data_IF_373462445815
#
_entry.id   IF_373462445815
#
_cell.length_a   1.000
_cell.length_b   1.000
_cell.length_c   1.000
_cell.angle_alpha   90.00
_cell.angle_beta   90.00
_cell.angle_gamma   90.00
#
_symmetry.space_group_name_H-M   'P 1'
#
loop_
_entity.id
_entity.type
_entity.pdbx_description
1 polymer ?
#
# COMPACT_ATOMS: atom_id res chain seq x y z
N UNK A 1 -25.29 5.91 3.63
CA UNK A 1 -24.66 5.37 2.35
C UNK A 1 -22.94 6.05 2.92
N UNK A 2 -21.87 5.26 2.59
CA UNK A 2 -20.63 5.90 2.89
C UNK A 2 -19.54 5.57 1.70
N UNK A 3 -19.75 6.76 1.74
CA UNK A 3 -18.41 7.32 -0.20
C UNK A 3 -17.12 6.09 0.49
N UNK A 4 -16.87 5.79 -0.18
CA UNK A 4 -15.28 5.25 0.01
C UNK A 4 -14.26 5.01 -1.14
N UNK A 5 -13.44 5.48 -1.14
CA UNK A 5 -12.03 5.47 -2.00
C UNK A 5 -11.41 4.14 -2.76
N UNK A 6 -11.66 3.59 -3.84
CA UNK A 6 -11.13 1.75 -4.21
C UNK A 6 -9.85 2.47 -5.20
N UNK A 7 -9.23 1.88 -5.11
CA UNK A 7 -8.13 1.70 -6.15
C UNK A 7 -8.26 0.61 -7.42
N UNK A 8 -8.37 0.74 -8.37
CA UNK A 8 -8.47 -0.56 -9.52
C UNK A 8 -6.97 -0.37 -10.21
N UNK A 9 -6.60 -1.48 -10.14
CA UNK A 9 -4.85 -1.75 -11.18
C UNK A 9 -5.14 -2.15 -12.47
N UNK A 10 -5.15 -1.52 -13.43
CA UNK A 10 -4.47 -2.58 -14.60
C UNK A 10 -3.75 -2.27 -15.44
N UNK A 11 -3.24 -3.01 -15.94
CA UNK A 11 -1.50 -3.42 -16.68
C UNK A 11 -2.07 -2.66 -18.67
N UNK A 12 -1.55 -1.93 -18.85
CA UNK A 12 -1.46 -0.97 -20.29
C UNK A 12 -0.72 -1.41 -20.82
N UNK A 13 -0.91 -1.58 -22.37
CA UNK A 13 -0.39 -1.92 -23.69
C UNK A 13 -0.62 -0.47 -25.06
N UNK A 14 0.72 -0.07 -24.03
CA UNK A 14 0.71 1.28 -25.21
C UNK A 14 1.00 1.34 -26.56
N UNK A 15 0.91 1.66 -27.68
CA UNK A 15 1.15 1.58 -29.04
C UNK A 15 2.71 2.59 -28.69
N UNK A 16 3.30 2.66 -29.83
CA UNK A 16 4.59 3.17 -30.10
C UNK A 16 4.64 4.78 -29.46
N UNK A 17 3.47 5.27 -30.38
CA UNK A 17 3.15 6.61 -30.32
C UNK A 17 2.93 6.90 -28.85
N UNK A 18 2.10 6.20 -27.68
CA UNK A 18 2.07 6.42 -27.13
C UNK A 18 2.90 6.07 -25.74
N UNK A 19 4.03 5.09 -26.42
CA UNK A 19 5.24 4.99 -25.25
C UNK A 19 5.68 6.40 -25.44
N UNK A 20 5.73 6.87 -26.45
CA UNK A 20 6.96 8.20 -26.50
C UNK A 20 6.33 9.24 -25.52
N UNK A 21 4.98 9.38 -26.02
CA UNK A 21 4.19 10.32 -24.84
C UNK A 21 4.45 9.76 -23.42
N UNK A 22 4.50 8.93 -23.10
CA UNK A 22 4.26 8.16 -21.69
C UNK A 22 5.84 8.50 -20.67
N UNK A 23 6.69 8.28 -22.17
CA UNK A 23 8.21 8.65 -21.35
C UNK A 23 8.22 10.40 -21.48
N UNK A 24 7.91 11.18 -22.03
CA UNK A 24 7.88 12.46 -22.07
C UNK A 24 7.24 12.86 -20.88
N UNK A 25 5.88 12.02 -20.70
CA UNK A 25 5.12 12.87 -19.26
C UNK A 25 5.82 12.38 -18.01
N UNK A 26 6.76 11.26 -17.98
CA UNK A 26 7.35 10.73 -17.20
C UNK A 26 8.54 11.65 -16.39
N UNK A 27 9.36 12.38 -17.94
CA UNK A 27 10.03 13.37 -17.71
C UNK A 27 9.79 14.60 -17.33
N UNK A 28 8.73 14.76 -17.65
CA UNK A 28 8.07 16.58 -17.71
C UNK A 28 7.73 16.39 -16.11
N UNK A 29 6.92 15.30 -15.15
CA UNK A 29 6.66 15.72 -14.07
C UNK A 29 8.15 15.40 -13.44
N UNK A 30 8.30 14.61 -13.61
CA UNK A 30 10.38 14.69 -13.09
C UNK A 30 11.10 15.92 -12.73
N UNK A 31 10.37 16.94 -13.62
CA UNK A 31 11.21 17.99 -14.18
C UNK A 31 10.58 19.35 -13.18
N UNK A 32 9.35 19.20 -13.66
CA UNK A 32 8.51 20.24 -12.56
C UNK A 32 8.86 20.11 -11.09
N UNK A 33 9.05 19.14 -10.77
CA UNK A 33 9.65 18.53 -9.40
C UNK A 33 10.59 19.53 -9.14
N UNK A 34 11.87 18.58 -9.93
CA UNK A 34 13.36 18.62 -9.65
C UNK A 34 13.11 20.43 -9.43
N UNK A 35 12.54 21.00 -10.97
CA UNK A 35 12.77 22.61 -11.04
C UNK A 35 12.16 23.26 -9.14
N UNK A 36 10.97 23.06 -9.22
CA UNK A 36 10.57 23.80 -7.80
C UNK A 36 11.18 23.08 -6.55
N UNK A 37 11.58 22.40 -6.37
CA UNK A 37 12.93 21.90 -5.54
C UNK A 37 13.67 22.72 -5.45
N UNK A 38 14.42 22.71 -6.28
CA UNK A 38 15.70 23.41 -6.75
C UNK A 38 15.67 25.29 -6.38
N UNK A 39 14.52 25.53 -6.83
CA UNK A 39 13.74 26.88 -6.48
C UNK A 39 13.78 26.73 -4.70
N UNK A 40 13.23 26.01 -4.02
CA UNK A 40 12.61 26.22 -2.99
C UNK A 40 14.03 26.83 -1.83
N UNK A 41 15.48 26.37 -2.26
CA UNK A 41 16.46 26.83 -1.49
C UNK A 41 16.61 26.21 -0.48
N UNK A 42 16.45 24.68 0.26
CA UNK A 42 16.25 24.12 1.48
C UNK A 42 15.57 24.52 2.16
N UNK A 43 14.09 25.73 1.69
CA UNK A 43 13.21 26.02 2.77
C UNK A 43 12.53 24.47 3.53
N UNK A 44 12.11 24.34 4.53
CA UNK A 44 11.47 23.39 5.20
C UNK A 44 10.22 23.03 4.90
N UNK A 45 9.52 23.63 4.26
CA UNK A 45 8.14 24.01 3.69
C UNK A 45 8.32 24.42 2.10
N UNK A 46 7.12 24.36 1.25
CA UNK A 46 7.00 24.91 0.25
C UNK A 46 5.82 25.22 -0.21
N UNK A 47 5.31 26.62 -0.90
CA UNK A 47 3.95 26.69 -1.44
C UNK A 47 3.12 26.37 -2.73
N UNK A 48 2.77 25.71 -2.48
CA UNK A 48 2.09 24.92 -4.14
C UNK A 48 1.04 26.06 -4.74
N UNK A 49 0.30 27.30 -4.31
CA UNK A 49 -0.18 27.85 -4.95
C UNK A 49 0.63 28.74 -5.58
N UNK A 50 1.61 29.43 -5.30
CA UNK A 50 2.98 30.05 -5.84
C UNK A 50 3.51 29.59 -7.03
N UNK A 51 3.89 28.34 -6.46
CA UNK A 51 4.34 27.29 -7.53
C UNK A 51 3.51 27.29 -9.16
N UNK A 52 2.12 27.13 -8.22
CA UNK A 52 1.10 27.12 -9.76
C UNK A 52 0.83 28.43 -10.24
N UNK A 53 1.30 29.56 -9.81
CA UNK A 53 0.92 31.09 -10.15
C UNK A 53 2.00 31.33 -11.00
N UNK A 54 3.21 30.62 -10.66
CA UNK A 54 4.37 30.57 -11.98
C UNK A 54 4.90 29.75 -13.09
N UNK A 55 3.60 28.54 -12.93
CA UNK A 55 3.40 27.72 -14.03
C UNK A 55 3.50 28.08 -15.22
N UNK A 56 3.08 28.79 -15.22
CA UNK A 56 2.08 29.56 -16.54
C UNK A 56 3.22 30.28 -17.39
N UNK A 57 4.40 30.83 -16.76
CA UNK A 57 5.54 31.58 -17.32
C UNK A 57 6.70 30.57 -17.75
N UNK A 58 6.79 29.84 -16.63
CA UNK A 58 7.50 28.51 -16.60
C UNK A 58 6.95 27.51 -17.96
N UNK A 59 5.94 27.44 -18.55
CA UNK A 59 5.15 26.60 -20.17
C UNK A 59 5.23 27.53 -21.05
N UNK A 60 5.94 28.64 -21.08
CA UNK A 60 5.78 29.81 -21.94
C UNK A 60 7.32 30.11 -22.29
N UNK A 61 8.17 29.53 -21.22
CA UNK A 61 9.86 29.19 -21.65
C UNK A 61 10.26 27.73 -21.93
N UNK A 62 8.98 27.24 -21.43
CA UNK A 62 9.16 25.43 -22.07
C UNK A 62 7.71 24.71 -23.03
N UNK A 63 7.90 25.34 -23.95
CA UNK A 63 6.84 24.72 -24.92
C UNK A 63 6.26 23.33 -25.07
N UNK A 64 7.56 22.65 -24.79
CA UNK A 64 7.65 21.34 -24.65
C UNK A 64 6.68 20.69 -23.80
N UNK A 65 6.16 20.98 -22.67
CA UNK A 65 5.56 21.22 -21.61
C UNK A 65 4.33 20.76 -22.01
N UNK A 66 3.76 21.38 -23.38
CA UNK A 66 2.30 21.80 -23.76
C UNK A 66 1.90 20.35 -24.63
N UNK A 67 2.85 19.27 -24.46
CA UNK A 67 2.53 18.19 -25.70
C UNK A 67 1.45 17.47 -24.43
N UNK A 68 1.97 17.48 -23.01
CA UNK A 68 1.36 16.53 -22.06
C UNK A 68 0.35 17.27 -21.38
N UNK A 69 -0.40 16.13 -20.48
CA UNK A 69 -1.81 16.90 -19.99
C UNK A 69 -1.36 17.75 -19.01
N UNK A 70 -1.92 18.88 -18.88
CA UNK A 70 -1.98 20.34 -17.79
C UNK A 70 -2.46 19.38 -16.31
N UNK A 71 -2.87 18.28 -16.59
CA UNK A 71 -2.97 18.15 -14.68
C UNK A 71 -1.90 17.43 -13.87
N UNK A 72 -0.60 16.98 -15.11
CA UNK A 72 0.47 16.23 -14.40
C UNK A 72 1.25 17.07 -13.77
N UNK A 73 1.50 18.78 -14.65
CA UNK A 73 2.57 19.79 -14.54
C UNK A 73 1.68 19.50 -13.02
N UNK A 74 0.61 20.39 -12.43
CA UNK A 74 0.01 20.78 -11.10
C UNK A 74 -0.04 19.69 -10.37
N UNK A 75 -0.27 18.32 -10.59
CA UNK A 75 -0.08 17.47 -9.81
C UNK A 75 1.31 17.22 -9.14
N UNK A 76 2.39 17.11 -10.29
CA UNK A 76 3.82 17.09 -9.85
C UNK A 76 4.19 18.16 -8.89
N UNK A 77 3.47 19.61 -8.56
CA UNK A 77 4.05 20.28 -7.62
C UNK A 77 3.24 19.65 -6.31
N UNK A 78 1.98 19.36 -6.11
CA UNK A 78 1.35 18.89 -4.49
C UNK A 78 2.21 17.63 -4.65
N UNK A 79 3.04 17.06 -5.49
CA UNK A 79 3.85 15.59 -5.02
C UNK A 79 4.84 16.39 -4.36
N UNK A 80 5.83 17.06 -4.95
CA UNK A 80 6.52 17.87 -4.07
C UNK A 80 6.07 18.14 -2.32
N UNK A 81 4.91 19.08 -2.28
CA UNK A 81 4.17 19.44 -1.27
C UNK A 81 3.99 18.39 -0.35
N UNK A 82 3.55 17.25 -0.89
CA UNK A 82 3.05 15.74 -0.02
C UNK A 82 4.82 15.77 0.86
N UNK A 83 6.07 16.09 -0.10
CA UNK A 83 6.71 15.39 -0.05
C UNK A 83 7.72 16.20 1.19
N UNK A 84 7.04 17.58 1.18
CA UNK A 84 7.86 18.50 2.26
C UNK A 84 6.77 18.30 3.74
N UNK A 85 5.33 17.91 3.31
CA UNK A 85 4.60 17.66 4.29
C UNK A 85 5.12 16.72 5.47
N UNK A 86 5.45 15.23 4.33
CA UNK A 86 5.76 14.20 5.24
C UNK A 86 7.52 14.46 5.97
N UNK A 87 8.31 15.49 5.38
CA UNK A 87 9.27 15.63 5.96
C UNK A 87 9.40 16.14 7.24
N UNK A 88 7.74 17.42 7.44
CA UNK A 88 7.66 17.95 8.54
C UNK A 88 7.72 16.94 9.40
N UNK A 89 6.62 16.04 9.54
CA UNK A 89 6.00 14.99 10.67
C UNK A 89 6.58 14.07 10.90
N UNK A 90 8.51 14.13 10.45
CA UNK A 90 9.45 13.21 10.86
C UNK A 90 9.21 11.54 9.71
N UNK A 91 7.87 11.75 9.01
CA UNK A 91 8.30 10.47 8.62
C UNK A 91 8.38 10.00 7.02
N UNK A 92 9.55 11.06 6.65
CA UNK A 92 10.80 10.75 5.68
C UNK A 92 11.90 11.82 5.71
N UNK A 93 13.02 11.45 5.22
CA UNK A 93 13.95 13.05 5.18
C UNK A 93 13.57 13.93 4.07
N UNK A 94 14.28 15.06 4.18
CA UNK A 94 14.14 16.05 3.04
C UNK A 94 13.96 15.47 1.73
N UNK A 95 13.33 16.08 0.99
CA UNK A 95 13.20 15.59 -0.53
C UNK A 95 14.46 16.05 -1.27
N UNK A 96 14.34 15.05 -2.35
CA UNK A 96 15.48 15.05 -3.04
C UNK A 96 15.55 15.12 -4.54
N UNK A 97 16.24 15.32 -5.06
CA UNK A 97 16.14 15.47 -6.49
C UNK A 97 15.55 14.05 -7.89
N UNK A 98 14.93 14.36 -8.28
CA UNK A 98 14.47 12.70 -8.52
C UNK A 98 15.37 12.58 -10.32
N UNK A 99 15.86 11.08 -10.07
CA UNK A 99 16.43 10.73 -11.31
C UNK A 99 16.07 10.14 -11.96
N UNK A 100 16.63 10.30 -13.66
CA UNK A 100 15.52 9.31 -14.72
C UNK A 100 16.28 7.77 -14.47
N UNK A 101 17.42 7.56 -13.85
CA UNK A 101 17.16 6.02 -13.21
C UNK A 101 16.94 6.04 -11.77
N UNK A 102 17.08 6.26 -11.10
CA UNK A 102 16.69 5.86 -9.83
C UNK A 102 15.61 6.44 -9.45
N UNK A 103 14.56 6.78 -9.80
CA UNK A 103 13.27 7.45 -9.15
C UNK A 103 12.23 6.96 -10.04
N UNK A 104 11.11 6.62 -9.47
CA UNK A 104 9.66 5.91 -9.75
C UNK A 104 9.40 6.87 -11.06
N UNK A 105 9.20 5.80 -12.30
CA UNK A 105 8.17 7.05 -13.47
C UNK A 105 6.86 6.68 -13.40
N UNK A 106 6.09 7.97 -12.62
CA UNK A 106 4.86 7.76 -12.47
C UNK A 106 4.46 9.51 -12.50
N UNK A 107 3.38 9.58 -13.22
CA UNK A 107 2.32 10.73 -13.30
C UNK A 107 0.50 10.26 -12.28
N UNK A 108 0.43 11.22 -12.08
CA UNK A 108 -0.86 11.23 -11.81
C UNK A 108 -1.92 12.63 -12.89
N UNK A 109 -3.08 11.98 -13.41
CA UNK A 109 -3.95 13.11 -13.80
C UNK A 109 -5.39 13.08 -12.93
N UNK A 110 -5.34 14.17 -13.11
CA UNK A 110 -7.53 14.19 -12.56
C UNK A 110 -8.66 13.95 -13.77
N UNK A 111 -9.14 13.33 -13.12
CA UNK A 111 -10.48 13.38 -14.40
C UNK A 111 -11.31 14.90 -13.96
N UNK A 112 -11.23 15.53 -15.10
CA UNK A 112 -12.31 16.53 -15.49
C UNK A 112 -13.48 16.40 -16.43
N UNK A 113 -14.21 16.35 -15.66
CA UNK A 113 -15.78 16.55 -16.15
C UNK A 113 -16.10 18.09 -16.54
N UNK A 114 -16.82 17.83 -18.04
CA UNK A 114 -17.39 19.34 -18.59
C UNK A 114 -18.78 18.94 -19.18
N UNK A 115 -19.64 19.51 -19.30
CA UNK A 115 -21.00 19.68 -19.87
C UNK A 115 -21.09 20.31 -21.16
N UNK A 116 -21.33 19.60 -22.20
CA UNK A 116 -21.79 20.43 -23.58
C UNK A 116 -22.94 19.43 -24.10
N UNK A 117 -23.61 20.30 -24.58
CA UNK A 117 -24.84 20.31 -25.37
C UNK A 117 -25.82 19.09 -24.55
N UNK A 118 -26.19 18.78 -22.86
CA UNK A 118 -27.01 18.64 -22.01
C UNK A 118 -25.66 17.11 -21.85
N UNK A 119 -24.40 16.99 -22.56
CA UNK A 119 -23.73 15.40 -22.40
C UNK A 119 -22.55 15.70 -21.58
N UNK A 120 -22.61 14.77 -20.82
CA UNK A 120 -21.45 14.42 -19.41
C UNK A 120 -19.80 14.27 -20.15
N UNK A 121 -19.13 15.06 -20.49
CA UNK A 121 -17.62 14.22 -20.83
C UNK A 121 -16.60 14.47 -19.71
N UNK A 122 -15.95 13.09 -19.55
CA UNK A 122 -14.89 12.57 -18.43
C UNK A 122 -13.87 12.57 -19.41
N UNK A 123 -12.76 13.15 -18.75
CA UNK A 123 -11.29 13.25 -19.52
C UNK A 123 -10.62 11.79 -19.12
N UNK A 124 -11.10 10.90 -18.20
CA UNK A 124 -10.98 9.65 -17.84
C UNK A 124 -12.02 8.39 -18.36
N UNK A 125 -11.80 8.05 -18.99
CA UNK A 125 -12.72 6.80 -19.11
C UNK A 125 -12.28 5.29 -19.05
N UNK A 126 -13.44 4.61 -18.56
CA UNK A 126 -13.15 3.14 -18.36
C UNK A 126 -14.22 2.25 -19.24
N UNK A 127 -13.36 1.59 -20.16
CA UNK A 127 -14.43 0.58 -20.73
C UNK A 127 -13.97 -0.96 -20.38
N UNK A 128 -14.49 -1.68 -19.62
CA UNK A 128 -14.29 -2.52 -19.27
C UNK A 128 -14.55 -4.50 -20.33
N UNK A 129 -15.83 -3.89 -20.89
CA UNK A 129 -16.25 -4.64 -22.31
C UNK A 129 -15.23 -4.66 -23.64
N UNK A 130 -14.79 -3.44 -23.50
CA UNK A 130 -13.86 -3.16 -24.91
C UNK A 130 -12.51 -3.60 -23.99
N UNK A 131 -12.29 -3.44 -22.94
CA UNK A 131 -10.59 -3.20 -22.05
C UNK A 131 -9.78 -2.63 -22.85
N UNK A 132 -10.68 -0.86 -22.52
CA UNK A 132 -10.30 0.36 -23.03
C UNK A 132 -9.96 0.98 -21.74
N UNK A 133 -9.28 1.86 -21.71
CA UNK A 133 -9.00 3.04 -20.78
C UNK A 133 -8.53 4.30 -22.01
N UNK A 134 -9.71 5.52 -21.43
CA UNK A 134 -9.05 6.59 -22.59
C UNK A 134 -8.56 7.51 -21.44
N UNK A 135 -7.36 8.02 -21.68
CA UNK A 135 -6.49 9.50 -20.84
C UNK A 135 -6.44 10.18 -21.74
N UNK A 136 -6.10 11.38 -20.82
CA UNK A 136 -5.89 12.59 -21.64
C UNK A 136 -4.38 12.69 -22.29
N UNK A 137 -4.86 13.27 -23.55
CA UNK A 137 -3.22 13.13 -24.56
C UNK A 137 -3.06 12.04 -25.48
N UNK A 138 -3.52 10.77 -24.25
CA UNK A 138 -3.00 9.38 -24.78
C UNK A 138 -4.39 8.47 -25.56
N UNK A 139 -5.54 9.48 -25.51
CA UNK A 139 -6.75 8.75 -25.97
C UNK A 139 -6.67 7.22 -25.48
N UNK A 140 -7.33 6.04 -26.52
CA UNK A 140 -7.64 4.82 -26.43
C UNK A 140 -6.21 3.94 -25.98
N UNK A 141 -6.23 3.45 -24.60
CA UNK A 141 -5.05 2.23 -24.49
C UNK A 141 -5.97 1.27 -23.72
N UNK A 142 -5.54 0.12 -24.67
CA UNK A 142 -5.70 -1.20 -24.17
C UNK A 142 -5.42 -1.54 -22.76
N UNK A 143 -6.58 -2.33 -22.23
CA UNK A 143 -6.23 -2.79 -21.08
C UNK A 143 -6.11 -3.82 -20.39
N UNK A 144 -5.83 -4.55 -18.95
CA UNK A 144 -5.80 -5.87 -18.97
C UNK A 144 -5.94 -5.81 -17.45
N UNK A 145 -6.95 -6.98 -16.50
CA UNK A 145 -7.12 -6.19 -15.06
C UNK A 145 -8.91 -6.94 -15.07
N UNK A 146 -8.81 -7.84 -13.54
CA UNK A 146 -9.88 -8.09 -12.77
C UNK A 146 -10.85 -8.54 -13.80
N UNK A 147 -10.60 -9.75 -14.32
CA UNK A 147 -11.15 -11.29 -15.49
C UNK A 147 -12.62 -10.99 -15.43
N UNK A 148 -13.23 -10.77 -13.95
CA UNK A 148 -14.20 -11.13 -13.43
C UNK A 148 -15.65 -9.85 -12.95
N UNK A 149 -14.51 -8.90 -13.35
CA UNK A 149 -15.72 -7.26 -12.87
C UNK A 149 -15.54 -6.69 -14.27
N UNK A 150 -17.33 -6.79 -14.65
CA UNK A 150 -17.93 -6.52 -15.38
C UNK A 150 -18.23 -4.81 -15.60
N UNK A 151 -17.73 -4.25 -14.50
CA UNK A 151 -18.69 -2.68 -14.34
C UNK A 151 -17.64 -2.13 -13.08
N UNK A 152 -16.81 -0.63 -13.23
CA UNK A 152 -16.71 -0.14 -12.15
C UNK A 152 -17.94 0.51 -11.80
N UNK A 153 -18.53 0.46 -10.48
CA UNK A 153 -19.59 1.16 -9.90
C UNK A 153 -18.88 2.84 -9.39
N UNK A 154 -19.47 3.74 -9.65
CA UNK A 154 -18.92 5.03 -9.35
C UNK A 154 -18.25 5.86 -9.75
N UNK A 155 -17.63 7.22 -9.38
CA UNK A 155 -17.45 8.00 -10.02
C UNK A 155 -15.64 8.45 -9.81
N UNK A 156 -14.94 8.04 -11.07
CA UNK A 156 -13.72 8.38 -11.51
C UNK A 156 -13.01 9.84 -10.97
N UNK A 157 -12.29 9.34 -9.90
CA UNK A 157 -11.67 10.84 -9.25
C UNK A 157 -10.31 11.13 -9.78
N UNK A 158 -9.55 9.99 -10.35
CA UNK A 158 -8.20 9.92 -10.79
C UNK A 158 -7.58 9.09 -11.40
N UNK A 159 -6.19 9.03 -11.90
CA UNK A 159 -5.52 7.98 -12.64
C UNK A 159 -3.95 8.31 -11.76
N UNK A 160 -3.40 7.10 -11.41
CA UNK A 160 -2.25 7.24 -11.36
C UNK A 160 -1.31 6.37 -12.69
N UNK A 161 -0.84 6.95 -13.50
CA UNK A 161 -0.05 6.64 -14.42
C UNK A 161 1.43 5.73 -14.30
N UNK A 162 2.01 4.40 -14.41
CA UNK A 162 3.49 3.97 -13.79
C UNK A 162 3.85 2.82 -14.71
N UNK A 163 5.36 2.72 -14.28
CA UNK A 163 6.00 1.95 -14.85
C UNK A 163 6.74 1.24 -14.22
N UNK A 164 6.73 -0.19 -14.28
CA UNK A 164 7.39 -1.07 -13.72
C UNK A 164 8.14 -2.05 -13.78
N UNK A 165 8.97 -2.64 -14.10
CA UNK A 165 9.68 -3.99 -14.66
C UNK A 165 9.45 -4.00 -16.15
N UNK A 166 9.66 -3.07 -16.22
CA UNK A 166 9.20 -1.98 -18.21
C UNK A 166 8.01 -2.61 -18.86
N UNK A 167 7.02 -2.51 -17.93
CA UNK A 167 5.51 -2.45 -18.04
C UNK A 167 4.75 -1.35 -17.52
N UNK A 168 3.69 -1.07 -18.89
CA UNK A 168 2.90 0.38 -18.14
C UNK A 168 1.57 -0.08 -17.22
N UNK A 169 1.24 0.51 -16.15
CA UNK A 169 0.08 0.24 -15.21
C UNK A 169 -0.81 1.56 -15.39
N UNK A 170 -2.29 1.35 -15.03
CA UNK A 170 -2.49 2.69 -14.78
C UNK A 170 -3.26 2.08 -13.74
N UNK A 171 -3.65 3.42 -12.17
CA UNK A 171 -4.62 2.91 -10.98
C UNK A 171 -5.64 4.10 -11.06
N UNK A 172 -6.60 3.51 -10.77
CA UNK A 172 -7.80 4.37 -11.51
C UNK A 172 -8.53 4.38 -9.95
N UNK A 173 -8.59 5.35 -9.54
CA UNK A 173 -8.74 5.81 -7.98
C UNK A 173 -10.21 6.30 -8.22
N UNK A 174 -11.59 5.59 -7.63
CA UNK A 174 -13.11 5.53 -7.76
C UNK A 174 -13.52 5.89 -6.26
N UNK A 175 -14.48 6.96 -6.43
CA UNK A 175 -15.27 7.23 -5.23
C UNK A 175 -16.51 6.56 -5.28
N UNK A 176 -16.54 5.39 -4.53
CA UNK A 176 -17.95 4.56 -5.29
C UNK A 176 -18.71 5.05 -3.79
N UNK A 177 -19.73 4.80 -3.59
CA UNK A 177 -21.10 4.54 -2.48
C UNK A 177 -21.40 2.91 -2.05
N UNK A 178 -21.38 2.87 -1.43
CA UNK A 178 -21.43 1.56 -0.40
C UNK A 178 -22.46 1.46 0.93
N UNK A 179 -23.32 0.95 0.30
CA UNK A 179 -23.96 0.58 1.88
C UNK A 179 -23.61 -0.75 2.50
N UNK A 180 -23.04 0.12 3.79
CA UNK A 180 -22.43 -0.78 4.56
C UNK A 180 -23.39 -1.41 5.53
N UNK A 181 -23.57 -2.43 5.30
CA UNK A 181 -24.87 -3.73 6.28
C UNK A 181 -24.11 -3.10 7.73
N UNK A 182 -25.27 -3.37 8.61
CA UNK A 182 -25.37 -2.81 9.94
C UNK A 182 -25.17 -4.30 10.22
N UNK A 183 -24.34 -5.04 10.78
CA UNK A 183 -24.33 -6.31 11.52
C UNK A 183 -24.17 -6.27 12.99
N UNK A 184 -25.08 -7.34 13.58
CA UNK A 184 -25.22 -7.35 15.18
C UNK A 184 -23.62 -8.52 15.19
N UNK A 185 -22.88 -8.46 15.64
CA UNK A 185 -21.62 -9.15 15.94
C UNK A 185 -22.22 -10.44 16.62
N UNK A 186 -21.76 -11.59 15.51
CA UNK A 186 -21.85 -12.79 16.61
C UNK A 186 -20.74 -13.47 16.55
N UNK A 187 -19.40 -13.24 16.03
CA UNK A 187 -18.00 -14.10 16.09
C UNK A 187 -17.30 -12.97 16.10
N UNK A 188 -16.58 -13.18 16.76
CA UNK A 188 -14.59 -12.66 16.99
C UNK A 188 -13.78 -13.33 17.22
N UNK A 189 -12.61 -12.62 16.93
CA UNK A 189 -11.55 -13.42 16.73
C UNK A 189 -10.36 -12.67 16.82
N UNK A 190 -9.42 -13.05 17.31
CA UNK A 190 -7.77 -13.12 17.83
C UNK A 190 -6.96 -12.76 17.17
N UNK A 191 -6.03 -12.10 17.27
CA UNK A 191 -5.25 -12.31 16.18
C UNK A 191 -3.59 -11.61 16.47
N UNK A 192 -2.67 -13.01 16.67
CA UNK A 192 -1.33 -12.12 16.78
C UNK A 192 -0.57 -13.01 15.50
N UNK A 193 0.32 -11.97 15.05
CA UNK A 193 1.36 -11.82 13.93
C UNK A 193 2.58 -11.99 14.21
N UNK A 194 3.20 -13.31 13.75
CA UNK A 194 4.47 -13.60 13.86
C UNK A 194 5.32 -13.85 12.46
N UNK A 195 6.37 -14.21 12.84
CA UNK A 195 7.58 -14.59 11.92
C UNK A 195 7.71 -15.92 11.43
N UNK A 196 7.64 -16.94 12.76
CA UNK A 196 7.80 -18.43 12.01
C UNK A 196 6.25 -18.43 11.19
N UNK A 197 5.26 -18.24 12.25
CA UNK A 197 4.07 -18.23 11.72
C UNK A 197 3.50 -17.35 11.25
N UNK A 198 3.04 -17.09 10.15
CA UNK A 198 2.14 -15.01 9.59
C UNK A 198 1.21 -15.18 10.58
N UNK A 199 0.70 -15.39 11.25
CA UNK A 199 -0.64 -15.24 12.31
C UNK A 199 -1.15 -16.55 13.10
N UNK A 200 -1.33 -16.49 14.48
CA UNK A 200 -1.80 -17.26 14.93
C UNK A 200 -3.50 -16.61 15.77
N UNK A 201 -4.43 -17.38 15.67
CA UNK A 201 -5.31 -17.31 16.20
C UNK A 201 -6.11 -17.64 17.16
N UNK A 202 -7.02 -16.57 17.81
CA UNK A 202 -7.74 -17.68 19.27
C UNK A 202 -8.04 -18.82 18.97
N UNK A 203 -8.95 -19.24 17.93
CA UNK A 203 -9.15 -20.41 18.00
C UNK A 203 -8.06 -21.35 17.99
N UNK A 204 -7.11 -20.97 17.52
CA UNK A 204 -5.99 -21.90 17.68
C UNK A 204 -5.36 -22.31 16.91
N UNK A 205 -5.84 -22.07 15.43
CA UNK A 205 -5.59 -22.00 14.02
C UNK A 205 -3.76 -21.26 13.56
N UNK A 206 -2.98 -21.91 13.44
CA UNK A 206 -2.03 -21.35 12.21
C UNK A 206 -1.67 -21.11 11.22
N UNK A 207 -1.33 -19.97 10.66
CA UNK A 207 -1.18 -19.54 9.23
C UNK A 207 0.35 -19.64 9.02
N UNK A 208 0.87 -20.40 7.88
CA UNK A 208 2.54 -20.53 7.94
C UNK A 208 2.70 -19.63 6.79
N UNK A 209 4.24 -18.92 7.52
CA UNK A 209 4.82 -18.03 6.61
C UNK A 209 5.28 -18.64 5.51
N UNK A 210 5.05 -18.25 4.36
CA UNK A 210 5.46 -18.44 2.71
C UNK A 210 6.72 -18.33 2.56
N UNK A 211 7.44 -17.79 3.94
CA UNK A 211 8.62 -16.97 3.51
C UNK A 211 9.46 -16.74 1.84
N UNK A 212 8.59 -16.06 1.13
CA UNK A 212 7.98 -15.66 -0.64
C UNK A 212 9.58 -15.15 -0.57
N UNK A 213 10.24 -14.73 0.17
CA UNK A 213 11.86 -14.54 -0.63
C UNK A 213 12.92 -15.86 -0.75
N UNK A 214 12.52 -16.75 0.38
CA UNK A 214 13.45 -17.50 0.41
C UNK A 214 13.69 -18.00 -1.36
N UNK A 215 12.52 -18.59 -1.40
CA UNK A 215 11.99 -19.07 -3.09
C UNK A 215 12.72 -18.15 -4.34
N UNK A 216 13.03 -16.90 -4.07
CA UNK A 216 13.73 -15.66 -5.01
C UNK A 216 15.03 -15.63 -4.87
N UNK A 217 15.66 -16.04 -3.69
CA UNK A 217 16.66 -15.43 -2.94
C UNK A 217 18.06 -15.69 -3.66
N UNK A 218 18.04 -17.28 -4.01
CA UNK A 218 19.52 -17.29 -5.54
C UNK A 218 19.48 -16.70 -6.33
N UNK A 219 17.88 -17.04 -6.34
CA UNK A 219 18.15 -15.73 -7.99
C UNK A 219 18.51 -14.15 -8.21
N UNK A 220 18.25 -13.45 -6.60
CA UNK A 220 17.83 -12.14 -6.60
C UNK A 220 20.08 -11.91 -6.30
N UNK A 221 20.49 -12.94 -5.16
CA UNK A 221 21.93 -12.82 -4.92
C UNK A 221 22.43 -13.17 -6.53
N UNK A 222 22.49 -14.14 -7.52
CA UNK A 222 22.93 -14.20 -8.30
C UNK A 222 22.84 -12.37 -9.50
N UNK A 223 21.72 -12.04 -9.48
CA UNK A 223 21.54 -11.09 -10.34
C UNK A 223 22.11 -9.97 -9.66
N UNK A 224 22.09 -9.77 -8.79
CA UNK A 224 23.14 -8.67 -7.78
C UNK A 224 24.63 -8.22 -7.70
N UNK A 225 25.17 -9.79 -7.86
CA UNK A 225 26.70 -9.88 -8.06
C UNK A 225 26.84 -9.89 -9.40
N UNK A 226 25.76 -10.11 -10.83
CA UNK A 226 25.82 -9.65 -11.62
C UNK A 226 26.23 -7.96 -11.98
N UNK A 227 25.44 -7.90 -11.34
CA UNK A 227 25.10 -6.28 -11.58
C UNK A 227 26.09 -5.25 -10.68
N UNK A 228 26.93 -6.00 -9.62
CA UNK A 228 27.83 -5.49 -9.16
C UNK A 228 28.95 -5.69 -10.29
N UNK A 229 29.11 -6.32 -11.07
CA UNK A 229 30.70 -6.66 -11.80
C UNK A 229 29.87 -5.64 -12.80
N UNK A 230 28.84 -5.71 -13.92
CA UNK A 230 28.57 -4.68 -14.76
C UNK A 230 28.93 -3.32 -15.03
N UNK A 231 29.29 -2.91 -16.19
CA UNK A 231 29.85 -1.87 -16.25
C UNK A 231 28.66 -0.36 -16.16
N UNK A 232 28.82 0.91 -15.10
CA UNK A 232 27.79 1.76 -15.34
C UNK A 232 27.51 2.04 -16.70
N UNK A 233 26.06 2.49 -17.21
CA UNK A 233 25.67 2.96 -17.97
C UNK A 233 25.33 2.18 -19.71
N UNK A 234 26.09 0.57 -19.45
CA UNK A 234 25.95 -0.23 -19.87
C UNK A 234 24.82 -0.85 -20.48
N UNK A 235 24.67 -1.43 -21.88
CA UNK A 235 23.16 -1.83 -22.33
C UNK A 235 23.07 -3.44 -21.08
N UNK A 236 23.88 -4.25 -20.87
CA UNK A 236 23.81 -5.06 -20.26
C UNK A 236 23.82 -4.80 -18.30
N UNK A 237 23.89 -4.12 -17.81
CA UNK A 237 23.41 -3.35 -16.93
C UNK A 237 22.06 -2.94 -17.03
N UNK A 238 22.05 -2.95 -17.89
CA UNK A 238 20.30 -2.28 -18.22
C UNK A 238 19.24 -3.65 -18.29
N UNK A 239 19.77 -4.16 -19.29
CA UNK A 239 19.17 -5.98 -18.72
C UNK A 239 19.21 -6.64 -17.98
N UNK A 240 20.41 -6.62 -16.97
CA UNK A 240 20.56 -7.03 -15.43
C UNK A 240 19.28 -6.69 -14.40
N UNK A 241 19.13 -5.29 -14.73
CA UNK A 241 18.00 -4.14 -13.98
C UNK A 241 16.97 -4.83 -13.89
N UNK A 242 16.45 -4.88 -15.63
CA UNK A 242 15.41 -5.18 -15.76
C UNK A 242 14.70 -6.09 -15.24
N UNK A 243 15.34 -7.79 -15.13
CA UNK A 243 15.69 -8.94 -14.87
C UNK A 243 15.23 -9.01 -13.68
N UNK A 244 16.43 -8.01 -12.31
CA UNK A 244 16.40 -7.80 -11.27
C UNK A 244 14.84 -7.30 -10.41
N UNK A 245 14.11 -5.97 -12.03
CA UNK A 245 13.03 -5.67 -11.65
C UNK A 245 11.64 -6.49 -11.59
N UNK A 246 11.77 -7.40 -12.71
CA UNK A 246 10.97 -8.63 -12.91
C UNK A 246 10.58 -9.86 -11.42
N UNK A 247 12.01 -10.00 -11.07
CA UNK A 247 12.10 -10.87 -10.10
C UNK A 247 11.17 -10.08 -8.77
N UNK A 248 11.44 -8.98 -8.47
CA UNK A 248 11.17 -8.46 -7.03
C UNK A 248 9.48 -7.65 -6.89
N UNK A 249 8.94 -7.96 -8.34
CA UNK A 249 7.78 -7.64 -9.14
C UNK A 249 7.00 -8.88 -8.22
N UNK A 250 7.47 -9.82 -9.11
CA UNK A 250 6.65 -11.60 -8.88
C UNK A 250 6.71 -12.01 -7.47
N UNK A 251 8.15 -11.44 -6.97
CA UNK A 251 7.69 -11.49 -5.51
C UNK A 251 6.98 -10.65 -4.42
N UNK A 252 6.90 -9.16 -5.01
CA UNK A 252 5.41 -8.60 -4.54
C UNK A 252 4.30 -9.04 -4.58
N UNK A 253 3.95 -9.32 -5.77
CA UNK A 253 2.93 -9.86 -6.33
C UNK A 253 2.14 -11.28 -5.84
N UNK A 254 3.30 -12.03 -5.17
CA UNK A 254 2.73 -13.26 -4.20
C UNK A 254 2.77 -13.36 -2.99
N UNK A 255 3.42 -12.27 -2.20
CA UNK A 255 3.06 -12.18 -1.21
C UNK A 255 1.38 -11.47 -1.08
N UNK A 256 1.24 -10.50 -2.00
CA UNK A 256 0.04 -9.59 -1.94
C UNK A 256 -1.12 -10.61 -1.98
N UNK A 257 -0.59 -11.74 -3.07
CA UNK A 257 -1.84 -12.21 -3.18
C UNK A 257 -2.34 -13.00 -2.17
N UNK A 258 -1.46 -13.57 -1.21
CA UNK A 258 -0.89 -14.67 -0.09
C UNK A 258 -2.08 -13.92 1.06
N UNK A 259 -1.45 -12.62 1.08
CA UNK A 259 -2.03 -11.27 1.88
C UNK A 259 -3.84 -11.42 1.95
N UNK A 260 -3.85 -11.53 0.76
CA UNK A 260 -5.69 -11.18 0.40
C UNK A 260 -6.09 -12.54 0.24
N UNK A 261 -5.80 -13.29 0.59
CA UNK A 261 -6.17 -15.04 0.63
C UNK A 261 -6.72 -14.53 2.30
N UNK A 262 -5.73 -14.61 2.74
CA UNK A 262 -5.70 -14.70 4.70
C UNK A 262 -6.39 -13.58 4.74
N UNK A 263 -6.73 -12.52 4.29
CA UNK A 263 -7.32 -11.42 5.14
C UNK A 263 -8.93 -11.83 4.37
N UNK A 264 -8.89 -12.09 3.45
CA UNK A 264 -10.33 -12.16 2.81
C UNK A 264 -11.21 -13.53 4.01
N UNK A 265 -10.74 -14.53 3.96
CA UNK A 265 -11.04 -15.28 4.67
C UNK A 265 -11.03 -14.95 6.25
N UNK A 266 -10.11 -14.66 6.90
CA UNK A 266 -11.00 -14.27 8.02
C UNK A 266 -11.46 -13.17 8.15
N UNK A 267 -11.99 -12.13 7.36
CA UNK A 267 -12.75 -11.24 7.34
C UNK A 267 -14.68 -11.97 6.75
N UNK A 268 -14.45 -12.89 6.01
CA UNK A 268 -15.72 -13.54 5.42
C UNK A 268 -15.77 -14.44 6.76
N UNK A 269 -15.16 -14.99 7.77
CA UNK A 269 -15.94 -15.56 8.89
C UNK A 269 -15.90 -14.82 9.88
N UNK A 270 -15.67 -13.89 10.10
CA UNK A 270 -15.89 -13.02 11.15
C UNK A 270 -16.57 -11.56 11.41
N UNK A 271 -16.95 -10.93 12.98
CA UNK A 271 -17.88 -10.26 12.68
C UNK A 271 -16.79 -8.80 13.05
N UNK A 272 -16.14 -9.42 14.48
CA UNK A 272 -14.82 -8.35 15.03
C UNK A 272 -13.39 -8.99 15.10
N UNK A 273 -12.83 -8.34 13.81
CA UNK A 273 -11.63 -8.93 14.29
C UNK A 273 -10.39 -7.74 15.17
N UNK A 274 -9.76 -8.33 15.62
CA UNK A 274 -8.39 -7.95 16.95
C UNK A 274 -6.96 -8.29 16.07
N UNK A 275 -6.78 -7.43 16.97
CA UNK A 275 -4.76 -7.76 16.50
C UNK A 275 -4.01 -6.47 17.10
N UNK A 276 -2.82 -6.57 17.08
CA UNK A 276 -1.90 -5.83 17.94
C UNK A 276 -1.59 -4.31 16.91
N UNK A 277 -1.02 -3.69 17.71
CA UNK A 277 -0.44 -2.15 17.13
C UNK A 277 0.68 -2.65 16.96
N UNK A 278 1.56 -2.67 15.76
CA UNK A 278 2.96 -3.12 15.94
C UNK A 278 3.56 -1.77 15.34
N UNK A 279 4.90 -0.97 16.21
CA UNK A 279 5.40 -0.37 15.71
C UNK A 279 6.87 -0.93 14.68
N UNK A 280 6.60 -1.15 13.52
CA UNK A 280 6.84 -1.43 12.62
C UNK A 280 8.49 -1.18 11.70
N UNK A 281 8.59 0.11 12.62
CA UNK A 281 9.68 0.96 11.84
C UNK A 281 10.27 0.80 12.62
N UNK A 282 10.41 0.68 14.28
CA UNK A 282 11.39 0.71 15.46
C UNK A 282 11.99 -1.31 15.53
N UNK A 283 10.72 -1.66 15.10
CA UNK A 283 11.46 -3.21 15.06
C UNK A 283 11.86 -3.75 13.94
N UNK A 284 12.18 -2.95 12.64
CA UNK A 284 12.86 -2.91 11.74
C UNK A 284 14.19 -2.29 12.15
N UNK A 285 14.51 -1.03 12.61
CA UNK A 285 15.32 -0.38 12.59
C UNK A 285 16.68 -1.31 13.41
N UNK A 286 17.78 -1.43 12.55
CA UNK A 286 18.91 -1.99 12.69
C UNK A 286 18.57 -3.42 13.20
N UNK A 287 17.77 -4.26 12.86
CA UNK A 287 17.51 -5.42 13.49
C UNK A 287 17.85 -6.16 12.67
N UNK A 288 18.10 -7.33 13.00
CA UNK A 288 18.65 -8.55 12.25
C UNK A 288 17.51 -9.35 11.72
N UNK A 289 16.28 -9.30 12.17
CA UNK A 289 14.95 -10.19 11.93
C UNK A 289 14.49 -9.17 10.68
N UNK A 290 14.62 -7.92 10.41
CA UNK A 290 14.20 -6.97 9.63
C UNK A 290 13.82 -7.54 8.14
N UNK A 291 14.61 -8.49 7.39
CA UNK A 291 14.27 -8.61 6.49
C UNK A 291 13.25 -9.98 6.57
N UNK A 292 12.93 -10.43 7.57
CA UNK A 292 11.70 -11.53 7.35
C UNK A 292 10.24 -10.55 8.04
N UNK A 293 10.63 -9.90 9.18
CA UNK A 293 9.20 -8.36 9.41
C UNK A 293 9.05 -8.17 7.85
N UNK A 294 9.74 -7.95 6.74
CA UNK A 294 9.50 -6.72 5.81
C UNK A 294 9.11 -8.17 4.83
N UNK A 295 9.49 -9.42 4.85
CA UNK A 295 8.74 -10.49 3.86
C UNK A 295 7.28 -11.05 4.33
N UNK A 296 7.43 -10.95 5.48
CA UNK A 296 5.75 -11.13 5.86
C UNK A 296 4.81 -10.16 5.61
N UNK A 297 5.11 -9.15 5.59
CA UNK A 297 4.78 -7.70 5.30
C UNK A 297 3.30 -6.85 6.04
N UNK A 298 3.46 -7.00 7.26
CA UNK A 298 2.39 -7.16 8.58
C UNK A 298 1.56 -6.00 8.44
N UNK A 299 2.41 -4.92 8.40
CA UNK A 299 1.64 -3.57 7.77
C UNK A 299 0.35 -3.91 6.90
N UNK A 300 0.94 -4.28 5.78
CA UNK A 300 -0.05 -5.05 4.43
C UNK A 300 -1.50 -5.46 4.59
N UNK A 301 -0.61 -6.62 5.88
CA UNK A 301 -1.87 -7.56 6.39
C UNK A 301 -2.68 -7.07 6.93
N UNK A 302 -2.54 -5.98 8.23
CA UNK A 302 -3.17 -5.38 9.30
C UNK A 302 -3.92 -4.24 8.28
N UNK A 303 -3.10 -3.22 7.40
CA UNK A 303 -4.26 -2.87 6.77
C UNK A 303 -5.64 -3.32 5.92
N UNK A 304 -4.82 -4.60 5.49
CA UNK A 304 -5.92 -5.31 4.55
C UNK A 304 -7.28 -5.76 5.58
N UNK A 305 -6.98 -6.11 6.37
CA UNK A 305 -8.05 -5.98 7.69
C UNK A 305 -8.75 -5.23 8.23
N UNK A 306 -8.15 -3.78 8.21
CA UNK A 306 -8.78 -2.50 8.59
C UNK A 306 -9.82 -2.46 7.58
N UNK A 307 -9.54 -1.87 6.08
CA UNK A 307 -10.16 -1.55 4.91
C UNK A 307 -11.39 -2.27 4.32
N UNK A 308 -11.28 -3.63 4.60
CA UNK A 308 -12.00 -5.08 3.90
C UNK A 308 -13.04 -4.70 5.51
N UNK A 309 -12.41 -4.86 6.83
CA UNK A 309 -13.66 -4.74 7.71
C UNK A 309 -14.41 -3.58 7.57
N UNK A 310 -14.11 -2.58 7.25
CA UNK A 310 -14.91 -1.06 7.06
C UNK A 310 -16.01 -1.44 5.91
N UNK A 311 -15.28 -1.86 4.47
CA UNK A 311 -16.13 -1.96 3.41
C UNK A 311 -17.25 -3.11 3.61
N UNK A 312 -17.14 -4.04 4.48
CA UNK A 312 -17.62 -5.13 4.88
C UNK A 312 -19.02 -4.85 6.06
N UNK A 313 -18.86 -4.12 6.51
CA UNK A 313 -19.51 -3.17 8.08
C UNK A 313 -18.86 -4.31 9.43
N UNK A 314 -17.86 -4.53 8.88
CA UNK A 314 -17.23 -5.51 10.21
C UNK A 314 -16.02 -4.55 11.11
N UNK A 315 -16.06 -5.11 12.54
CA UNK A 315 -15.66 -4.15 13.53
C UNK A 315 -14.04 -4.71 13.40
N UNK A 316 -13.42 -3.76 13.45
CA UNK A 316 -11.72 -4.17 13.44
C UNK A 316 -11.54 -2.82 14.76
N UNK A 317 -10.50 -3.77 15.71
CA UNK A 317 -9.45 -3.23 16.51
C UNK A 317 -8.26 -3.44 16.76
N UNK A 318 -7.22 -2.04 16.69
CA UNK A 318 -5.97 -2.53 17.41
C UNK A 318 -5.49 -2.20 18.85
N UNK A 319 -5.30 -3.89 19.44
CA UNK A 319 -5.38 -3.13 20.80
C UNK A 319 -3.99 -2.18 20.54
N UNK A 320 -3.30 -2.25 22.16
CA UNK A 320 -1.99 -0.89 22.27
C UNK A 320 -0.83 -1.77 22.26
N UNK A 321 0.30 -0.98 21.47
CA UNK A 321 1.46 -1.57 21.32
C UNK A 321 2.33 -2.55 22.70
N UNK A 322 1.96 -1.96 23.90
CA UNK A 322 2.04 -2.16 25.27
C UNK A 322 1.49 -3.23 26.30
N UNK A 323 0.44 -3.59 25.27
CA UNK A 323 -0.34 -4.93 26.01
C UNK A 323 0.27 -5.79 26.18
N UNK A 324 0.51 -6.23 27.35
CA UNK A 324 1.24 -7.73 27.54
C UNK A 324 0.97 -8.66 27.33
N UNK A 325 0.10 -8.67 25.98
CA UNK A 325 -0.63 -10.19 25.35
C UNK A 325 0.30 -11.46 25.33
N UNK A 326 1.12 -11.47 25.67
CA UNK A 326 2.03 -12.86 25.77
C UNK A 326 2.50 -13.16 26.91
N UNK A 327 2.39 -12.67 27.86
CA UNK A 327 3.05 -12.78 29.05
C UNK A 327 1.78 -12.79 30.26
N UNK A 328 0.56 -12.27 29.99
CA UNK A 328 -0.94 -12.53 30.64
C UNK A 328 -0.95 -14.23 30.03
N UNK A 329 -1.86 -14.57 30.99
CA UNK A 329 -2.33 -15.80 31.29
C UNK A 329 -3.99 -15.85 30.93
N UNK A 330 -4.19 -16.21 29.94
CA UNK A 330 -5.70 -16.33 29.10
C UNK A 330 -7.13 -16.79 29.82
N UNK A 331 -6.13 -17.38 30.96
CA UNK A 331 -7.23 -18.20 31.76
C UNK A 331 -7.91 -17.45 32.92
N UNK A 332 -6.55 -16.83 34.12
CA UNK A 332 -6.82 -15.95 35.04
C UNK A 332 -6.06 -15.26 35.33
N UNK A 333 -5.73 -14.14 33.99
CA UNK A 333 -5.44 -12.77 34.18
C UNK A 333 -3.79 -12.24 34.73
N UNK A 334 -3.32 -13.46 35.32
CA UNK A 334 -1.99 -13.88 36.20
C UNK A 334 -1.07 -12.95 34.87
N UNK A 335 0.10 -11.90 35.24
CA UNK A 335 1.64 -11.83 34.38
C UNK A 335 2.77 -12.42 34.87
N UNK A 336 2.99 -13.06 33.99
CA UNK A 336 4.68 -13.61 34.49
C UNK A 336 5.24 -12.64 33.62
N UNK A 337 6.15 -11.82 34.17
CA UNK A 337 6.75 -11.21 33.57
C UNK A 337 7.94 -11.72 33.11
N UNK A 338 8.65 -12.57 33.79
CA UNK A 338 9.61 -13.21 32.72
C UNK A 338 9.66 -13.77 31.54
N UNK A 339 8.41 -13.99 31.25
CA UNK A 339 8.72 -14.23 29.84
C UNK A 339 8.61 -12.98 28.65
N UNK A 340 9.89 -12.87 29.24
CA UNK A 340 10.92 -11.90 27.94
C UNK A 340 11.64 -12.68 26.88
N UNK A 341 11.87 -13.75 27.24
CA UNK A 341 12.46 -14.61 26.14
C UNK A 341 11.34 -15.29 25.08
N UNK A 342 11.56 -14.63 23.89
CA UNK A 342 10.85 -15.02 22.82
C UNK A 342 11.10 -16.93 22.21
N UNK A 343 12.26 -17.25 23.28
CA UNK A 343 12.32 -18.76 22.68
C UNK A 343 11.15 -19.72 23.63
N UNK A 344 10.98 -18.64 24.33
CA UNK A 344 9.60 -19.92 25.05
C UNK A 344 8.50 -19.79 24.82
N UNK A 345 8.00 -20.79 24.16
CA UNK A 345 6.81 -21.25 23.45
C UNK A 345 5.82 -21.83 24.35
N UNK A 346 5.88 -22.58 25.41
CA UNK A 346 5.20 -23.51 26.22
C UNK A 346 5.38 -23.24 27.16
N UNK A 347 4.60 -22.65 28.34
CA UNK A 347 5.02 -21.86 30.01
C UNK A 347 3.68 -22.44 30.95
N UNK A 348 3.75 -23.00 31.74
CA UNK A 348 2.60 -23.10 32.61
C UNK A 348 2.77 -21.63 33.90
N UNK A 349 1.30 -21.42 34.13
CA UNK A 349 1.01 -20.53 34.15
C UNK A 349 1.30 -20.65 35.81
N UNK A 350 1.79 -19.84 37.01
CA UNK A 350 2.34 -20.03 38.63
C UNK A 350 1.12 -19.36 39.19
N UNK A 351 0.37 -18.88 39.26
CA UNK A 351 -1.04 -18.85 39.31
C UNK A 351 -1.84 -20.06 38.87
N UNK A 352 -2.70 -20.34 38.39
CA UNK A 352 -3.61 -21.61 37.86
C UNK A 352 -3.51 -22.42 37.62
N UNK A 353 -1.73 -22.93 37.07
CA UNK A 353 -1.44 -23.97 36.47
C UNK A 353 -1.82 -24.27 35.27
N UNK A 354 -2.27 -23.41 34.40
CA UNK A 354 -2.80 -23.75 33.18
C UNK A 354 -1.44 -23.83 32.18
N UNK A 355 -1.52 -24.69 31.54
CA UNK A 355 -0.73 -25.16 30.39
C UNK A 355 -0.84 -23.99 28.92
N UNK A 356 -0.18 -22.40 28.51
CA UNK A 356 -0.08 -22.29 27.81
C UNK A 356 0.80 -22.42 26.59
N UNK A 357 0.28 -22.34 25.36
CA UNK A 357 1.06 -22.18 24.42
C UNK A 357 1.12 -20.53 23.98
N UNK A 358 1.98 -20.40 24.03
CA UNK A 358 2.66 -18.41 23.66
C UNK A 358 2.12 -18.22 22.55
N UNK A 359 1.65 -18.19 21.80
CA UNK A 359 1.24 -17.31 20.28
C UNK A 359 0.06 -17.64 20.38
N UNK A 360 -1.21 -18.90 21.02
CA UNK A 360 -1.96 -19.18 21.17
C UNK A 360 -2.83 -18.17 22.13
N UNK A 361 -2.16 -18.17 23.42
CA UNK A 361 -2.30 -17.51 24.86
C UNK A 361 -2.52 -15.86 24.36
N UNK A 362 -1.39 -15.51 23.34
CA UNK A 362 -1.50 -14.12 23.07
C UNK A 362 -3.01 -13.83 22.30
N UNK A 363 -2.88 -14.57 21.10
CA UNK A 363 -4.40 -14.22 20.19
C UNK A 363 -5.53 -14.71 21.03
N UNK A 364 -5.81 -15.07 22.21
CA UNK A 364 -7.26 -15.01 22.92
C UNK A 364 -6.86 -14.01 23.85
N UNK A 365 -5.87 -13.22 24.17
CA UNK A 365 -5.59 -12.66 25.16
C UNK A 365 -5.66 -10.88 24.57
N UNK A 366 -5.53 -10.83 22.82
CA UNK A 366 -5.52 -9.70 22.29
C UNK A 366 -7.37 -9.80 21.93
N UNK A 367 -7.80 -10.88 21.64
CA UNK A 367 -9.73 -11.00 21.37
C UNK A 367 -9.76 -10.47 22.33
N UNK A 368 -9.73 -10.76 23.70
CA UNK A 368 -10.48 -9.98 25.16
C UNK A 368 -10.12 -8.44 25.57
N UNK A 369 -9.02 -8.34 24.77
CA UNK A 369 -8.74 -6.63 25.20
C UNK A 369 -9.94 -5.67 24.07
N UNK A 370 -10.03 -6.76 22.97
CA UNK A 370 -10.55 -5.81 21.72
C UNK A 370 -12.03 -5.85 22.23
N UNK A 371 -12.53 -6.88 23.06
CA UNK A 371 -14.15 -7.42 23.16
C UNK A 371 -13.97 -6.00 24.31
N UNK A 372 -13.46 -5.70 24.94
CA UNK A 372 -13.47 -4.72 26.16
C UNK A 372 -13.52 -3.45 25.53
N UNK A 373 -12.82 -3.23 24.31
CA UNK A 373 -12.74 -1.93 23.53
C UNK A 373 -14.31 -2.10 22.88
N UNK A 374 -14.78 -3.21 22.38
CA UNK A 374 -16.04 -3.11 21.40
C UNK A 374 -16.95 -2.68 22.81
N UNK A 375 -17.01 -3.54 23.56
CA UNK A 375 -18.55 -2.97 24.55
C UNK A 375 -18.57 -1.44 25.29
N UNK A 376 -16.92 -1.00 25.40
CA UNK A 376 -16.80 0.31 25.99
C UNK A 376 -17.26 1.45 25.32
N UNK A 377 -17.12 0.87 23.60
CA UNK A 377 -16.95 1.83 22.18
C UNK A 377 -19.24 1.78 22.68
N UNK A 378 -19.74 0.53 22.43
CA UNK A 378 -21.64 0.59 22.75
C UNK A 378 -21.74 1.02 23.82
N UNK A 379 -21.17 1.46 25.03
CA UNK A 379 -21.90 1.51 26.38
C UNK A 379 -21.78 3.52 26.23
N UNK A 380 -20.82 3.57 24.97
CA UNK A 380 -20.36 5.08 25.13
C UNK A 380 -21.40 5.84 24.06
N UNK A 381 -22.21 5.18 23.32
CA UNK A 381 -22.46 5.42 21.91
C UNK A 381 -24.10 5.88 22.28
N UNK A 382 -24.80 4.72 23.50
CA UNK A 382 -25.95 5.19 24.28
C UNK A 382 -25.88 6.26 25.68
#
# INVERSE_FOLDING_TARGET
>A
MTRIMKAYTFRMYPTLSQKELLEKSFGISRYIYNYFLGKNNYKKCINKFQCIKELPELIKENEWMKEVDSCLLRTSIFNLEDSFKRYSKGLSNHPKFKSKQKSKKSYRTNNITSTYKGKIYNSIEINLEKKLIKLPKLKEIKIRGYRNLKQIKGRVVNATIYKEANKYYVSVCVEEELTIPVITPTKAIGLDVGIKEILTTSDGITLENKKHIQKYENKIKGLNKWLARSTPGSKNRYKIIKKLQTVYKKLKNARKFYLHTISNEIIKENDIITCEKLKITEMTHKSPISKQIYDASWYELIKQLEYKSKWKGKIFYQVDTYYPSSQLCHHCGYQEKNLKDLGIRNWKCKNCSNQNERDINASINILWEGIKMYLKNELQAD
#
